data_IF_407669704376
#
_entry.id   IF_407669704376
#
_cell.length_a   1.000
_cell.length_b   1.000
_cell.length_c   1.000
_cell.angle_alpha   90.00
_cell.angle_beta   90.00
_cell.angle_gamma   90.00
#
_symmetry.space_group_name_H-M   'P 1'
#
loop_
_entity.id
_entity.type
_entity.pdbx_description
1 polymer ?
#
# COMPACT_ATOMS: atom_id res chain seq x y z
N UNK A 1 14.92 -33.49 13.88
CA UNK A 1 13.43 -33.27 13.27
C UNK A 1 13.77 -33.12 11.83
N UNK A 2 12.84 -34.03 10.86
CA UNK A 2 12.64 -34.30 9.69
C UNK A 2 12.61 -33.52 9.10
N UNK A 3 13.27 -33.25 7.68
CA UNK A 3 13.11 -32.09 7.15
C UNK A 3 11.57 -31.95 6.30
N UNK A 4 10.51 -32.98 6.56
CA UNK A 4 8.94 -32.43 6.34
C UNK A 4 8.74 -32.04 7.82
N UNK A 5 8.95 -31.99 8.84
CA UNK A 5 8.26 -31.71 9.89
C UNK A 5 9.30 -29.83 10.05
N UNK A 6 9.96 -29.23 9.29
CA UNK A 6 10.31 -27.44 9.38
C UNK A 6 9.97 -27.75 8.06
N UNK A 7 9.10 -28.23 7.32
CA UNK A 7 8.56 -27.28 6.12
C UNK A 7 7.10 -27.31 6.98
N UNK A 8 6.30 -28.05 7.60
CA UNK A 8 5.03 -27.90 8.34
C UNK A 8 4.98 -26.51 9.11
N UNK A 9 5.92 -26.31 9.84
CA UNK A 9 6.09 -25.60 10.85
C UNK A 9 6.52 -23.81 9.98
N UNK A 10 7.28 -24.01 8.74
CA UNK A 10 7.36 -22.89 7.97
C UNK A 10 5.64 -22.75 7.29
N UNK A 11 5.23 -23.62 6.93
CA UNK A 11 3.73 -23.34 6.20
C UNK A 11 2.75 -22.74 7.02
N UNK A 12 2.51 -23.48 8.35
CA UNK A 12 1.82 -22.73 9.36
C UNK A 12 2.26 -21.55 9.99
N UNK A 13 3.06 -20.90 10.16
CA UNK A 13 3.88 -19.86 10.33
C UNK A 13 3.23 -18.75 8.93
N UNK A 14 3.47 -19.41 8.00
CA UNK A 14 3.34 -18.64 6.90
C UNK A 14 1.56 -18.00 6.84
N UNK A 15 0.48 -19.38 6.69
CA UNK A 15 -0.82 -18.93 7.21
C UNK A 15 -1.33 -18.28 8.24
N UNK A 16 -0.63 -18.86 9.29
CA UNK A 16 -0.99 -17.28 9.91
C UNK A 16 -0.51 -15.96 9.85
N UNK A 17 0.55 -15.71 9.38
CA UNK A 17 0.84 -14.39 9.17
C UNK A 17 -0.24 -13.80 8.07
N UNK A 18 -0.07 -14.47 7.17
CA UNK A 18 -1.17 -14.21 5.63
C UNK A 18 -2.59 -13.87 6.44
N UNK A 19 -3.05 -15.03 7.39
CA UNK A 19 -4.70 -14.42 8.02
C UNK A 19 -4.48 -13.25 8.89
N UNK A 20 -3.61 -12.93 9.63
CA UNK A 20 -3.17 -11.98 10.46
C UNK A 20 -3.14 -10.73 8.76
N UNK A 21 -2.36 -10.78 8.17
CA UNK A 21 -2.31 -9.91 6.92
C UNK A 21 -3.91 -9.08 6.31
N UNK A 22 -4.67 -10.45 5.95
CA UNK A 22 -6.22 -10.43 5.18
C UNK A 22 -7.13 -9.55 6.59
N UNK A 23 -6.41 -9.77 7.93
CA UNK A 23 -7.46 -9.64 9.56
C UNK A 23 -6.87 -7.74 10.10
N UNK A 24 -5.86 -7.46 9.42
CA UNK A 24 -5.05 -6.57 10.08
C UNK A 24 -5.68 -5.34 9.65
N UNK A 25 -5.51 -4.09 10.54
CA UNK A 25 -5.64 -2.72 9.58
C UNK A 25 -4.44 -2.58 9.05
N UNK A 26 -4.64 -1.68 8.01
CA UNK A 26 -3.18 -1.30 7.50
C UNK A 26 -2.02 -0.90 8.24
N UNK A 27 -2.64 -0.01 9.13
CA UNK A 27 -1.69 0.67 10.24
C UNK A 27 -0.83 -0.07 11.05
N UNK A 28 -1.41 -1.60 10.99
CA UNK A 28 -0.63 -2.38 11.80
C UNK A 28 0.15 -3.46 11.10
N UNK A 29 0.13 -3.19 9.35
CA UNK A 29 0.34 -4.23 8.22
C UNK A 29 2.34 -4.29 8.69
N UNK A 30 2.74 -3.03 9.45
CA UNK A 30 4.56 -2.89 10.15
C UNK A 30 4.69 -3.79 11.03
N UNK A 31 3.83 -4.05 11.50
CA UNK A 31 4.43 -5.12 12.95
C UNK A 31 4.46 -6.46 12.48
N UNK A 32 3.99 -6.68 10.92
CA UNK A 32 4.11 -8.14 10.15
C UNK A 32 5.57 -8.60 9.71
N UNK A 33 6.27 -6.97 9.29
CA UNK A 33 7.30 -7.08 8.35
C UNK A 33 8.69 -7.90 9.01
N UNK A 34 8.83 -7.47 10.40
CA UNK A 34 9.90 -8.23 11.52
C UNK A 34 10.17 -9.99 10.94
N UNK A 35 8.78 -10.19 11.66
CA UNK A 35 8.32 -12.00 11.46
C UNK A 35 8.48 -12.61 10.32
N UNK A 36 7.58 -11.75 9.14
CA UNK A 36 8.03 -12.37 7.86
C UNK A 36 9.38 -12.48 7.14
N UNK A 37 10.18 -11.17 7.77
CA UNK A 37 11.87 -10.93 6.67
C UNK A 37 12.25 -12.16 7.82
N UNK A 38 12.72 -12.32 8.71
CA UNK A 38 12.78 -13.90 9.59
C UNK A 38 12.33 -14.94 8.93
N UNK A 39 10.77 -15.54 8.49
CA UNK A 39 10.80 -16.42 8.19
C UNK A 39 11.00 -16.36 6.67
N UNK A 40 10.84 -15.52 6.15
CA UNK A 40 11.69 -15.37 4.35
C UNK A 40 13.36 -15.70 4.88
N UNK A 41 14.29 -15.32 5.85
CA UNK A 41 15.37 -16.10 5.91
C UNK A 41 15.46 -17.41 5.96
N UNK A 42 14.62 -17.75 6.77
CA UNK A 42 14.60 -19.41 7.27
C UNK A 42 14.08 -20.28 6.18
N UNK A 43 13.18 -19.78 5.86
CA UNK A 43 12.88 -20.33 4.22
C UNK A 43 14.01 -20.11 2.99
N UNK A 44 14.61 -18.94 3.16
CA UNK A 44 15.44 -19.23 1.74
C UNK A 44 16.67 -20.22 2.29
N UNK A 45 17.26 -20.38 3.58
CA UNK A 45 18.44 -21.30 4.29
C UNK A 45 17.47 -22.46 3.91
N UNK A 46 16.74 -22.86 4.24
CA UNK A 46 16.19 -23.91 3.94
C UNK A 46 15.90 -24.76 2.67
N UNK A 47 16.02 -23.36 2.05
CA UNK A 47 15.68 -23.71 0.28
C UNK A 47 16.80 -24.83 0.04
N UNK A 48 18.01 -23.66 -0.22
CA UNK A 48 19.20 -23.83 -0.09
C UNK A 48 19.68 -25.25 0.17
N UNK A 49 19.75 -25.19 1.69
CA UNK A 49 19.75 -26.80 1.72
C UNK A 49 19.17 -27.85 1.30
N UNK A 50 17.70 -27.52 1.10
CA UNK A 50 16.92 -28.59 0.25
C UNK A 50 17.44 -29.21 -1.44
N UNK A 51 17.93 -28.07 -1.59
CA UNK A 51 18.21 -27.66 -3.36
C UNK A 51 19.83 -28.96 -3.38
N UNK A 52 20.60 -28.50 -1.90
CA UNK A 52 22.25 -29.25 -2.37
C UNK A 52 21.78 -30.64 -2.10
N UNK A 53 20.69 -30.97 -1.12
CA UNK A 53 20.52 -32.31 -0.55
C UNK A 53 20.16 -32.96 -1.80
N UNK A 54 19.09 -32.50 -2.84
CA UNK A 54 18.51 -32.91 -3.95
C UNK A 54 19.45 -33.00 -4.85
N UNK A 55 20.12 -31.91 -5.11
CA UNK A 55 21.31 -32.19 -6.05
C UNK A 55 22.29 -33.16 -6.45
N UNK A 56 22.49 -33.38 -4.85
CA UNK A 56 23.57 -34.39 -4.14
C UNK A 56 23.20 -35.81 -4.45
N UNK A 57 21.70 -36.15 -4.20
CA UNK A 57 21.03 -37.58 -3.87
C UNK A 57 20.96 -37.90 -6.02
N UNK A 58 20.61 -36.79 -6.90
CA UNK A 58 20.53 -36.80 -8.30
C UNK A 58 22.29 -37.46 -8.69
N UNK A 59 23.25 -37.06 -8.16
CA UNK A 59 24.61 -37.45 -8.89
C UNK A 59 24.98 -38.51 -8.05
N UNK A 60 24.56 -39.00 -7.02
CA UNK A 60 25.10 -40.13 -6.57
C UNK A 60 24.12 -41.35 -7.40
N UNK A 61 22.80 -41.08 -7.38
CA UNK A 61 22.03 -41.24 -8.75
C UNK A 61 22.87 -41.88 -9.70
N UNK A 62 23.33 -41.04 -10.22
CA UNK A 62 23.69 -40.67 -11.68
C UNK A 62 25.16 -41.11 -11.60
N UNK A 63 25.80 -41.61 -10.50
CA UNK A 63 27.12 -42.66 -10.36
C UNK A 63 26.88 -43.65 -10.50
N UNK A 64 25.82 -44.03 -9.57
CA UNK A 64 25.31 -45.66 -9.44
C UNK A 64 24.72 -46.15 -10.69
N UNK A 65 23.91 -45.29 -11.50
CA UNK A 65 23.45 -46.08 -12.57
C UNK A 65 23.79 -45.27 -14.03
N UNK A 66 24.25 -45.83 -14.31
CA UNK A 66 24.59 -45.04 -16.06
C UNK A 66 23.65 -45.13 -16.96
N UNK A 67 23.26 -44.07 -18.21
CA UNK A 67 21.80 -44.49 -19.03
C UNK A 67 21.25 -46.09 -18.86
N UNK A 68 21.72 -46.74 -19.40
CA UNK A 68 21.27 -48.17 -19.40
C UNK A 68 20.93 -48.30 -18.14
N UNK A 69 21.49 -48.34 -17.29
CA UNK A 69 20.71 -49.09 -16.04
C UNK A 69 19.95 -48.22 -15.54
N UNK A 70 19.28 -47.21 -15.63
CA UNK A 70 18.51 -46.50 -15.84
C UNK A 70 17.00 -46.76 -15.95
N UNK A 71 17.47 -47.03 -17.58
CA UNK A 71 15.99 -47.47 -18.16
C UNK A 71 15.65 -48.88 -17.71
N UNK A 72 16.79 -49.92 -17.79
CA UNK A 72 16.33 -51.05 -17.49
C UNK A 72 16.30 -51.71 -16.48
N UNK A 73 16.71 -51.33 -15.65
CA UNK A 73 16.44 -52.18 -14.34
C UNK A 73 15.78 -51.54 -12.83
N UNK A 74 15.03 -51.98 -12.76
CA UNK A 74 13.94 -51.73 -11.04
C UNK A 74 14.94 -51.01 -10.10
N UNK A 75 16.18 -52.01 -10.01
CA UNK A 75 16.59 -51.32 -8.74
C UNK A 75 16.73 -49.81 -9.34
N UNK A 76 16.95 -49.55 -10.13
CA UNK A 76 17.27 -48.19 -10.54
C UNK A 76 16.16 -47.08 -10.12
N UNK A 77 15.00 -47.26 -10.95
CA UNK A 77 13.49 -46.89 -10.44
C UNK A 77 13.30 -47.14 -9.08
N UNK A 78 13.41 -47.53 -8.15
CA UNK A 78 13.18 -48.24 -7.03
C UNK A 78 13.85 -47.16 -5.82
N UNK A 79 15.34 -47.04 -6.58
CA UNK A 79 16.37 -46.28 -5.56
C UNK A 79 16.31 -44.41 -6.10
N UNK A 80 15.57 -44.34 -7.35
CA UNK A 80 14.91 -42.95 -7.41
C UNK A 80 14.11 -42.77 -6.78
N UNK A 81 13.06 -43.70 -6.52
CA UNK A 81 11.94 -43.30 -5.51
C UNK A 81 11.78 -43.22 -4.03
N UNK A 82 12.79 -43.68 -3.52
CA UNK A 82 13.03 -43.28 -2.22
C UNK A 82 14.05 -42.88 -2.01
N UNK A 83 14.85 -42.11 -2.23
CA UNK A 83 16.32 -41.78 -2.50
C UNK A 83 16.29 -40.02 -3.29
N UNK A 84 15.50 -40.13 -4.25
CA UNK A 84 15.49 -38.93 -5.19
C UNK A 84 14.24 -38.03 -5.05
N UNK A 85 12.64 -38.79 -5.38
CA UNK A 85 12.03 -38.38 -5.54
C UNK A 85 11.31 -37.40 -4.30
N UNK A 86 11.40 -37.91 -2.67
CA UNK A 86 10.94 -37.28 -2.02
C UNK A 86 11.87 -36.13 -1.54
N UNK A 87 13.33 -35.74 -1.83
CA UNK A 87 14.17 -34.58 -1.42
C UNK A 87 13.47 -33.63 -3.13
N UNK A 88 13.35 -34.19 -3.95
CA UNK A 88 13.08 -33.70 -4.81
C UNK A 88 11.69 -32.49 -4.66
N UNK A 89 10.87 -33.37 -4.22
CA UNK A 89 9.33 -32.80 -3.75
C UNK A 89 9.45 -31.64 -2.38
N UNK A 90 10.15 -31.78 -1.73
CA UNK A 90 10.59 -31.12 -0.71
C UNK A 90 10.96 -29.79 -1.25
N UNK A 91 12.30 -29.98 -2.34
CA UNK A 91 12.46 -28.87 -2.94
C UNK A 91 11.25 -27.98 -3.89
N UNK A 92 10.72 -28.68 -4.28
CA UNK A 92 9.70 -27.94 -4.87
C UNK A 92 8.38 -27.15 -4.09
N UNK A 93 8.66 -27.83 -2.87
CA UNK A 93 7.43 -27.03 -1.92
C UNK A 93 8.04 -26.21 -1.24
N UNK A 94 9.56 -25.98 -0.87
CA UNK A 94 10.23 -24.70 -0.48
C UNK A 94 10.19 -23.98 -1.30
N UNK A 95 10.44 -24.00 -2.42
CA UNK A 95 10.25 -22.81 -3.51
C UNK A 95 9.31 -22.18 -3.69
N UNK A 96 7.98 -23.42 -4.01
CA UNK A 96 6.81 -22.30 -4.15
C UNK A 96 6.15 -21.48 -2.61
N UNK A 97 6.55 -22.08 -1.63
CA UNK A 97 6.67 -21.47 -0.28
C UNK A 97 7.37 -19.98 -0.04
N UNK A 98 8.91 -20.16 -0.69
CA UNK A 98 9.71 -19.25 -0.68
C UNK A 98 9.06 -17.96 -1.54
N UNK A 99 8.67 -18.18 -2.60
CA UNK A 99 8.04 -17.73 -3.55
C UNK A 99 6.96 -17.12 -3.25
N UNK A 100 5.97 -17.45 -1.88
CA UNK A 100 4.75 -16.85 -1.44
C UNK A 100 5.34 -15.94 -0.47
N UNK A 101 6.10 -16.07 0.61
CA UNK A 101 6.64 -14.97 1.45
C UNK A 101 7.48 -14.30 0.85
N UNK A 102 8.13 -14.67 -0.31
CA UNK A 102 8.72 -13.21 -0.87
C UNK A 102 7.57 -12.26 -1.51
N UNK A 103 6.65 -12.80 -2.01
CA UNK A 103 5.12 -11.79 -2.94
C UNK A 103 4.61 -11.12 -1.19
N UNK A 104 4.37 -11.82 -0.64
CA UNK A 104 3.61 -11.12 0.94
C UNK A 104 4.60 -10.62 1.58
N UNK A 105 6.18 -10.26 1.78
CA UNK A 105 6.50 -9.36 2.45
C UNK A 105 6.88 -8.30 1.36
N UNK A 106 6.92 -8.82 0.18
CA UNK A 106 6.59 -7.60 -0.93
C UNK A 106 5.14 -6.55 -0.87
N UNK A 107 4.02 -7.46 -0.53
CA UNK A 107 2.94 -6.78 -0.61
C UNK A 107 3.04 -5.83 1.09
N UNK A 108 3.24 -6.20 1.85
CA UNK A 108 3.03 -5.70 3.19
C UNK A 108 4.12 -4.36 3.38
N UNK A 109 4.88 -4.40 2.57
CA UNK A 109 6.00 -3.69 2.54
C UNK A 109 5.73 -2.38 2.02
N UNK A 110 4.81 -2.78 1.04
CA UNK A 110 4.37 -1.76 0.06
C UNK A 110 3.53 -1.11 1.17
N UNK A 111 2.50 -1.78 1.44
CA UNK A 111 1.10 -1.54 2.51
C UNK A 111 1.74 -0.91 3.12
N UNK A 112 2.90 -1.21 4.36
CA UNK A 112 3.22 -0.38 5.29
C UNK A 112 3.87 0.82 4.85
N UNK A 113 3.89 0.93 3.55
CA UNK A 113 4.61 2.19 2.79
C UNK A 113 3.40 3.53 3.66
N UNK A 114 3.88 4.49 4.29
CA UNK A 114 3.57 5.05 4.99
C UNK A 114 2.56 6.40 4.17
N UNK A 115 3.18 6.33 3.31
CA UNK A 115 2.30 7.07 2.12
C UNK A 115 1.69 6.45 0.68
N UNK A 116 0.49 6.44 0.30
CA UNK A 116 -0.03 5.59 -0.93
C UNK A 116 -0.47 7.20 -1.74
N UNK A 117 -0.13 6.73 -3.54
CA UNK A 117 -0.55 8.00 -4.15
C UNK A 117 -0.98 7.58 -5.28
N UNK A 118 -2.03 7.94 -5.81
CA UNK A 118 -3.16 7.81 -6.79
C UNK A 118 -3.38 8.69 -7.93
N UNK A 119 -3.52 8.52 -8.43
CA UNK A 119 -3.63 9.80 -10.20
C UNK A 119 -4.68 9.37 -11.23
N UNK A 120 -5.17 10.58 -11.56
CA UNK A 120 -6.65 10.28 -12.17
C UNK A 120 -6.33 11.46 -13.86
N UNK A 121 -6.11 10.58 -14.65
CA UNK A 121 -5.92 11.59 -16.03
C UNK A 121 -7.49 12.37 -16.49
N UNK A 122 -7.77 13.44 -17.04
CA UNK A 122 -8.62 14.23 -17.01
C UNK A 122 -9.53 14.36 -15.87
N UNK A 123 -9.30 14.06 -14.90
CA UNK A 123 -10.81 13.65 -13.82
C UNK A 123 -9.62 14.41 -12.68
N UNK A 124 -10.65 14.40 -11.57
CA UNK A 124 -10.55 14.00 -9.92
C UNK A 124 -10.58 13.33 -9.53
N UNK A 125 -9.21 12.65 -8.49
CA UNK A 125 -9.58 11.52 -7.42
C UNK A 125 -9.07 11.85 -6.02
N UNK A 126 -10.49 11.49 -5.24
CA UNK A 126 -9.98 11.74 -3.80
C UNK A 126 -10.19 10.14 -2.35
N UNK A 127 -9.55 10.70 -2.17
CA UNK A 127 -8.97 8.99 -0.91
C UNK A 127 -9.73 9.91 0.26
N UNK A 128 -10.41 8.95 1.52
CA UNK A 128 -11.02 9.09 2.75
C UNK A 128 -10.84 7.97 3.44
N UNK A 129 -10.20 7.84 4.55
CA UNK A 129 -9.93 6.92 5.58
C UNK A 129 -11.02 7.06 6.25
N UNK A 130 -11.46 5.68 6.59
CA UNK A 130 -12.44 5.66 7.70
C UNK A 130 -11.94 4.65 9.21
N UNK A 131 -11.30 5.75 10.28
CA UNK A 131 -10.98 5.37 11.47
C UNK A 131 -11.87 4.21 12.16
N UNK A 132 -12.93 4.24 11.88
CA UNK A 132 -13.86 3.30 12.43
C UNK A 132 -13.66 2.15 12.01
N UNK A 133 -14.10 1.58 10.53
CA UNK A 133 -13.49 0.45 9.89
C UNK A 133 -12.70 0.25 9.83
N UNK A 134 -11.24 0.79 9.88
CA UNK A 134 -10.16 1.21 9.05
C UNK A 134 -9.90 0.82 7.70
N UNK A 135 -11.47 1.10 6.82
CA UNK A 135 -11.39 1.07 5.29
C UNK A 135 -10.97 2.38 4.84
N UNK A 136 -10.34 2.25 3.61
CA UNK A 136 -9.96 3.17 2.36
C UNK A 136 -10.90 3.43 1.43
N UNK A 137 -11.35 4.37 0.99
CA UNK A 137 -12.39 4.31 -0.09
C UNK A 137 -11.65 5.43 -0.57
N UNK A 138 -11.82 4.96 -2.20
CA UNK A 138 -11.31 5.76 -3.19
C UNK A 138 -12.24 6.33 -3.99
N UNK A 139 -12.29 7.07 -5.00
CA UNK A 139 -13.24 7.78 -5.84
C UNK A 139 -12.90 8.76 -6.58
N UNK A 140 -13.01 8.07 -7.85
CA UNK A 140 -12.90 9.00 -9.39
C UNK A 140 -13.53 9.66 -10.14
N UNK A 141 -13.73 10.99 -10.78
CA UNK A 141 -14.60 11.22 -11.02
C UNK A 141 -14.20 12.55 -12.47
N UNK A 142 -14.67 12.11 -13.89
CA UNK A 142 -14.29 12.47 -14.83
C UNK A 142 -15.16 14.04 -15.20
N UNK A 143 -13.87 15.07 -15.57
CA UNK A 143 -14.62 16.48 -16.03
C UNK A 143 -15.12 17.07 -15.20
N UNK A 144 -14.84 17.12 -13.69
CA UNK A 144 -15.45 17.81 -12.88
C UNK A 144 -14.62 17.97 -11.19
N UNK A 145 -14.69 18.11 -10.35
CA UNK A 145 -14.46 17.80 -8.97
C UNK A 145 -14.69 16.39 -8.14
N UNK A 146 -14.24 15.83 -7.68
CA UNK A 146 -14.93 15.27 -5.82
C UNK A 146 -13.73 15.24 -5.08
N UNK A 147 -14.67 15.37 -3.90
CA UNK A 147 -14.05 14.93 -2.69
C UNK A 147 -14.70 14.76 -1.76
N UNK A 148 -14.38 14.02 -0.40
CA UNK A 148 -15.02 13.18 0.69
C UNK A 148 -14.53 13.50 1.79
N UNK A 149 -15.06 13.83 2.71
CA UNK A 149 -14.40 14.22 4.42
C UNK A 149 -15.06 13.23 5.32
N UNK A 150 -14.38 12.41 6.01
CA UNK A 150 -14.62 11.57 6.74
C UNK A 150 -16.04 12.80 8.39
N UNK A 151 -16.52 12.24 8.45
CA UNK A 151 -17.09 12.91 9.62
C UNK A 151 -17.14 12.72 10.79
N UNK A 152 -16.39 12.71 11.91
CA UNK A 152 -16.05 11.83 13.50
C UNK A 152 -17.77 12.08 13.88
N UNK A 153 -18.37 12.76 14.02
CA UNK A 153 -19.64 12.30 14.87
C UNK A 153 -20.75 11.72 14.43
N UNK A 154 -20.96 11.30 12.83
CA UNK A 154 -22.19 10.99 12.57
C UNK A 154 -21.19 8.86 12.18
N UNK A 155 -19.46 9.42 12.01
CA UNK A 155 -18.82 7.84 12.04
C UNK A 155 -19.01 7.67 10.43
N UNK A 156 -19.47 8.52 9.34
CA UNK A 156 -20.29 8.31 7.78
C UNK A 156 -19.19 9.06 6.86
N UNK A 157 -18.56 8.55 6.02
CA UNK A 157 -17.91 9.65 4.65
C UNK A 157 -18.47 10.57 3.97
N UNK A 158 -18.86 11.25 3.87
CA UNK A 158 -19.30 12.34 2.67
C UNK A 158 -18.93 12.25 2.15
N UNK A 159 -19.30 12.62 1.27
CA UNK A 159 -18.52 12.67 -0.75
C UNK A 159 -19.79 13.70 -1.56
N UNK A 160 -18.95 14.72 -2.14
CA UNK A 160 -19.47 15.83 -2.79
C UNK A 160 -18.92 15.36 -4.29
N UNK A 161 -19.66 15.66 -5.69
CA UNK A 161 -19.28 15.92 -6.77
C UNK A 161 -19.88 16.89 -7.09
N UNK A 162 -18.77 17.52 -8.30
CA UNK A 162 -19.27 18.96 -9.39
C UNK A 162 -18.80 18.68 -10.58
N UNK A 163 -19.78 19.14 -11.35
CA UNK A 163 -19.52 18.72 -12.96
C UNK A 163 -18.96 20.11 -13.22
N UNK A 164 -17.54 20.15 -14.22
CA UNK A 164 -16.66 21.20 -14.45
C UNK A 164 -16.49 22.38 -13.37
N UNK A 165 -16.39 21.94 -12.35
CA UNK A 165 -16.31 22.45 -11.01
C UNK A 165 -15.29 21.72 -10.01
N UNK A 166 -14.48 22.61 -8.91
CA UNK A 166 -13.80 22.15 -8.34
C UNK A 166 -14.32 22.02 -6.98
N UNK A 167 -14.69 20.59 -6.18
CA UNK A 167 -15.22 20.92 -4.78
C UNK A 167 -14.18 20.67 -4.04
N UNK A 168 -14.15 21.05 -2.66
CA UNK A 168 -13.66 20.28 -1.27
C UNK A 168 -14.01 20.37 -0.23
N UNK A 169 -13.75 19.76 0.61
CA UNK A 169 -14.79 19.74 2.19
C UNK A 169 -13.53 19.70 3.26
N UNK A 170 -13.64 19.84 4.34
CA UNK A 170 -12.93 19.84 5.56
C UNK A 170 -13.81 19.84 6.38
N UNK A 171 -13.27 18.92 7.70
CA UNK A 171 -14.24 18.75 8.61
C UNK A 171 -13.77 20.14 9.46
N UNK A 172 -14.97 20.70 10.36
CA UNK A 172 -14.58 22.07 11.68
C UNK A 172 -14.46 21.10 12.62
N UNK A 173 -13.67 20.93 13.48
CA UNK A 173 -13.81 20.12 14.63
C UNK A 173 -14.28 21.46 15.64
N UNK A 174 -14.33 22.46 15.80
CA UNK A 174 -14.60 23.51 16.54
C UNK A 174 -16.34 23.52 16.23
N UNK A 175 -16.73 23.47 14.74
CA UNK A 175 -18.21 23.85 14.75
C UNK A 175 -18.76 21.92 14.49
N UNK A 176 -17.75 21.40 14.67
CA UNK A 176 -18.36 19.76 14.55
C UNK A 176 -19.01 19.65 12.93
N UNK A 177 -18.97 20.38 11.93
CA UNK A 177 -19.41 20.13 9.98
C UNK A 177 -18.33 19.73 9.75
N UNK A 178 -19.01 19.78 8.37
CA UNK A 178 -18.04 19.71 7.17
C UNK A 178 -18.52 20.89 6.40
N UNK A 179 -17.08 21.76 6.26
CA UNK A 179 -17.38 22.54 5.27
C UNK A 179 -17.31 22.68 3.96
N UNK A 180 -18.05 22.76 3.15
CA UNK A 180 -17.95 22.28 1.30
C UNK A 180 -17.52 24.05 0.80
N UNK A 181 -16.66 23.55 0.09
CA UNK A 181 -16.59 24.92 -0.71
C UNK A 181 -16.70 24.22 -2.33
N UNK A 182 -16.87 24.90 -3.53
CA UNK A 182 -16.90 24.85 -4.92
C UNK A 182 -16.15 26.25 -5.82
N UNK A 183 -15.72 25.64 -6.71
CA UNK A 183 -14.86 26.81 -7.52
C UNK A 183 -15.00 26.07 -9.08
N UNK A 184 -15.17 27.42 -9.82
CA UNK A 184 -15.60 27.02 -11.26
C UNK A 184 -14.34 27.28 -12.01
N UNK A 185 -13.97 26.07 -13.04
CA UNK A 185 -12.98 26.44 -13.94
C UNK A 185 -11.22 26.72 -12.80
N UNK A 186 -11.63 25.64 -11.69
CA UNK A 186 -9.99 25.61 -10.82
C UNK A 186 -10.27 24.77 -10.26
N UNK A 187 -8.70 24.81 -9.54
CA UNK A 187 -8.86 24.14 -8.03
C UNK A 187 -9.30 24.89 -6.83
N UNK A 188 -9.11 24.07 -5.73
CA UNK A 188 -10.11 24.36 -4.57
C UNK A 188 -9.39 23.71 -3.33
N UNK A 189 -9.00 23.67 -2.32
CA UNK A 189 -8.77 23.45 -1.15
C UNK A 189 -8.28 24.22 -0.09
N UNK A 190 -9.31 23.52 0.99
CA UNK A 190 -9.32 23.48 2.22
C UNK A 190 -8.13 23.47 3.68
N UNK A 191 -7.97 24.26 4.31
CA UNK A 191 -7.03 23.44 5.14
C UNK A 191 -7.75 23.47 6.76
N UNK A 192 -8.44 23.11 7.55
CA UNK A 192 -8.10 23.86 8.95
C UNK A 192 -6.97 23.96 9.78
N UNK A 193 -7.00 25.07 10.52
CA UNK A 193 -6.03 25.78 11.04
C UNK A 193 -6.34 25.70 12.33
N UNK A 194 -6.01 24.89 13.13
CA UNK A 194 -5.66 24.88 14.86
C UNK A 194 -5.39 25.83 15.42
N UNK A 195 -4.21 26.64 14.82
CA UNK A 195 -4.23 27.69 15.92
C UNK A 195 -5.02 28.79 15.60
N UNK A 196 -5.83 28.71 14.15
CA UNK A 196 -6.83 30.14 14.42
C UNK A 196 -8.23 29.53 14.45
N UNK A 197 -8.64 28.34 14.75
CA UNK A 197 -9.72 27.63 15.04
C UNK A 197 -10.71 27.92 13.80
N UNK A 198 -10.26 28.32 12.71
CA UNK A 198 -11.09 28.11 10.93
C UNK A 198 -10.29 27.46 10.02
N UNK A 199 -11.10 27.17 9.02
CA UNK A 199 -10.94 26.42 7.91
C UNK A 199 -10.30 27.71 6.76
N UNK A 200 -8.96 27.42 6.63
CA UNK A 200 -8.72 28.74 5.30
C UNK A 200 -8.98 27.76 4.11
N UNK A 201 -8.63 29.09 3.12
CA UNK A 201 -9.79 28.30 1.63
C UNK A 201 -8.62 29.10 0.84
N UNK A 202 -8.18 28.45 -0.14
CA UNK A 202 -7.30 28.85 -1.96
C UNK A 202 -7.89 28.16 -2.70
N UNK A 203 -7.99 29.37 -3.88
CA UNK A 203 -8.43 28.68 -4.74
C UNK A 203 -7.36 29.06 -5.82
N UNK A 204 -7.68 28.43 -7.37
CA UNK A 204 -6.56 28.98 -8.40
C UNK A 204 -7.48 28.82 -9.88
N UNK A 205 -7.27 29.44 -10.41
CA UNK A 205 -7.86 29.39 -11.84
C UNK A 205 -7.08 28.77 -12.94
N UNK A 206 -7.75 27.65 -13.64
CA UNK A 206 -6.80 26.42 -14.57
C UNK A 206 -5.90 25.69 -13.83
N UNK A 207 -5.83 25.34 -12.16
CA UNK A 207 -4.68 24.98 -11.45
C UNK A 207 -5.26 24.44 -10.57
N UNK A 208 -4.63 23.28 -10.16
CA UNK A 208 -4.72 22.53 -8.75
C UNK A 208 -4.56 23.35 -7.66
N UNK A 209 -4.82 23.07 -6.40
CA UNK A 209 -4.28 24.04 -5.07
C UNK A 209 -4.02 22.42 -4.33
N UNK A 210 -3.47 22.99 -3.21
CA UNK A 210 -2.88 22.04 -2.48
C UNK A 210 -2.58 22.99 -1.08
N UNK A 211 -3.30 22.35 -0.03
CA UNK A 211 -2.87 22.69 1.09
C UNK A 211 -2.54 22.19 2.56
N UNK A 212 -1.32 22.51 2.70
CA UNK A 212 -0.87 21.75 3.87
C UNK A 212 -0.64 22.32 5.56
N UNK A 213 -1.40 22.50 6.69
CA UNK A 213 -0.49 22.71 7.98
C UNK A 213 0.74 22.75 8.65
N UNK A 214 1.25 23.57 8.72
CA UNK A 214 2.34 23.58 8.96
C UNK A 214 2.57 23.79 10.36
N UNK A 215 2.94 22.71 11.32
CA UNK A 215 2.68 22.36 13.09
C UNK A 215 4.11 23.17 13.60
N UNK A 216 5.12 23.15 13.03
CA UNK A 216 6.33 24.12 13.50
C UNK A 216 5.85 25.69 13.07
N UNK A 217 5.17 26.53 12.28
CA UNK A 217 5.31 27.26 11.64
C UNK A 217 3.63 27.76 12.15
N UNK A 218 2.91 26.81 12.60
CA UNK A 218 1.14 27.28 13.18
C UNK A 218 0.30 28.19 11.80
N UNK A 219 0.85 27.54 10.87
CA UNK A 219 0.42 28.44 9.45
C UNK A 219 0.16 27.21 8.27
N UNK A 220 -1.14 27.67 7.69
CA UNK A 220 -1.17 27.04 6.14
C UNK A 220 -0.17 27.14 5.06
N UNK A 221 1.23 25.69 4.43
CA UNK A 221 1.58 26.39 3.61
C UNK A 221 0.28 25.95 2.44
N UNK A 222 0.84 26.59 1.23
CA UNK A 222 -0.12 26.39 0.09
C UNK A 222 0.85 26.32 -1.46
N UNK A 223 0.53 25.40 -2.24
CA UNK A 223 1.07 25.23 -3.56
C UNK A 223 0.21 25.38 -4.69
N UNK A 224 0.67 25.65 -5.89
CA UNK A 224 -0.43 25.02 -7.21
C UNK A 224 0.30 25.11 -7.52
N UNK A 225 -0.62 24.30 -9.19
CA UNK A 225 -0.14 23.28 -10.01
C UNK A 225 -0.67 23.59 -11.33
N UNK A 226 -0.45 24.85 -12.57
CA UNK A 226 -0.91 25.29 -13.37
C UNK A 226 -1.13 23.00 -14.66
N UNK A 227 -2.46 23.72 -14.82
CA UNK A 227 -3.07 22.76 -15.58
C UNK A 227 -3.12 20.97 -15.01
N UNK A 228 -2.50 20.88 -13.45
CA UNK A 228 -2.47 19.86 -12.83
C UNK A 228 -3.13 20.13 -11.75
N UNK A 229 -2.54 18.76 -10.61
CA UNK A 229 -3.22 18.65 -9.64
C UNK A 229 -1.46 18.17 -8.73
N UNK A 230 -2.53 19.13 -7.41
CA UNK A 230 -0.85 18.99 -6.36
C UNK A 230 -1.58 18.71 -5.17
N UNK A 231 -0.95 17.99 -4.13
CA UNK A 231 -1.21 17.71 -2.86
C UNK A 231 0.63 17.53 -2.08
N UNK A 232 -0.08 17.93 -0.88
CA UNK A 232 1.39 17.84 0.30
C UNK A 232 0.53 17.43 1.28
N UNK A 233 1.46 17.21 2.29
CA UNK A 233 2.07 16.72 3.74
C UNK A 233 2.73 17.02 4.49
N UNK A 234 2.43 16.95 5.55
CA UNK A 234 3.34 17.32 6.60
C UNK A 234 4.23 16.24 6.84
N UNK A 235 5.77 16.05 6.84
CA UNK A 235 6.87 15.04 6.82
C UNK A 235 7.39 15.26 8.12
N UNK A 236 7.41 15.02 9.29
CA UNK A 236 7.88 15.43 10.69
C UNK A 236 9.07 14.18 10.48
N UNK A 237 9.80 13.20 9.98
CA UNK A 237 10.79 13.16 10.21
C UNK A 237 12.00 14.37 9.62
N UNK A 238 11.38 14.82 7.91
CA UNK A 238 12.36 15.66 7.09
C UNK A 238 11.50 17.15 7.95
N UNK A 239 10.33 17.66 9.14
CA UNK A 239 10.25 18.60 9.51
C UNK A 239 9.77 19.65 8.64
N UNK A 240 8.98 19.06 7.48
CA UNK A 240 8.67 19.78 6.34
C UNK A 240 7.61 19.46 5.30
N UNK A 241 6.97 20.59 4.47
CA UNK A 241 5.95 19.75 3.65
C UNK A 241 6.65 19.21 2.59
N UNK A 242 5.87 18.13 2.36
CA UNK A 242 6.39 17.53 0.85
C UNK A 242 5.03 17.71 -0.17
N UNK A 243 5.41 18.47 -1.11
CA UNK A 243 4.81 18.55 -2.16
C UNK A 243 4.70 17.26 -3.33
N UNK A 244 3.49 16.97 -4.21
CA UNK A 244 3.45 16.03 -5.39
C UNK A 244 2.81 16.81 -6.54
N UNK A 245 3.06 16.96 -7.65
CA UNK A 245 2.18 18.25 -8.39
C UNK A 245 2.54 16.98 -9.53
N UNK A 246 1.38 17.21 -10.22
CA UNK A 246 1.06 16.26 -12.22
C UNK A 246 0.09 17.13 -12.72
N UNK A 247 0.75 16.95 -13.73
CA UNK A 247 0.15 17.78 -14.99
C UNK A 247 -1.34 17.41 -15.41
N UNK A 248 -2.18 17.30 -15.99
CA UNK A 248 -3.54 17.01 -16.53
C UNK A 248 -4.07 15.61 -15.90
N UNK A 249 -3.30 15.32 -14.63
CA UNK A 249 -3.98 14.86 -13.43
C UNK A 249 -4.69 15.45 -11.83
N UNK A 250 -6.06 14.79 -11.74
CA UNK A 250 -6.37 14.79 -10.16
C UNK A 250 -5.03 13.81 -9.63
N UNK A 251 -5.14 14.54 -7.85
CA UNK A 251 -3.81 13.27 -6.75
C UNK A 251 -4.69 13.18 -5.90
N UNK A 252 -4.42 12.29 -5.67
CA UNK A 252 -5.18 11.73 -4.00
C UNK A 252 -3.82 10.89 -3.34
N UNK A 253 -3.60 11.23 -2.64
CA UNK A 253 -2.49 10.66 -0.74
C UNK A 253 -3.42 10.61 -0.29
N UNK A 254 -2.85 9.39 0.82
CA UNK A 254 -3.05 8.83 1.82
C UNK A 254 -1.75 8.88 2.81
N UNK A 255 -1.36 9.27 3.98
CA UNK A 255 -0.21 9.18 4.43
C UNK A 255 -0.48 8.84 5.80
N UNK A 256 0.08 8.10 6.63
CA UNK A 256 -0.08 7.26 7.99
C UNK A 256 0.58 8.66 8.62
N UNK A 257 -0.20 9.50 10.12
CA UNK A 257 0.24 9.97 10.68
C UNK A 257 0.10 9.53 12.17
N UNK A 258 1.98 9.29 12.74
CA UNK A 258 1.72 8.78 14.08
C UNK A 258 1.41 9.48 15.26
N UNK A 259 1.48 10.77 15.03
CA UNK A 259 0.74 11.46 16.16
C UNK A 259 -0.40 11.74 16.16
N UNK A 260 -1.10 12.01 14.93
CA UNK A 260 -2.54 11.45 14.83
C UNK A 260 -3.11 9.78 15.32
N UNK A 261 -2.25 9.19 14.76
CA UNK A 261 -2.53 7.40 14.78
C UNK A 261 -3.62 7.29 14.16
N UNK A 262 -3.57 8.45 13.13
CA UNK A 262 -4.48 8.12 11.52
C UNK A 262 -4.19 8.31 10.62
N UNK A 263 -4.60 7.75 9.47
CA UNK A 263 -4.03 8.35 8.41
C UNK A 263 -4.61 9.46 7.79
N UNK A 264 -4.01 10.89 7.31
CA UNK A 264 -4.01 11.90 6.50
C UNK A 264 -4.79 11.67 5.65
N UNK A 265 -4.92 11.81 4.96
CA UNK A 265 -6.23 12.04 3.29
C UNK A 265 -5.72 13.55 2.61
N UNK A 266 -5.49 14.07 1.49
CA UNK A 266 -5.62 14.67 1.02
C UNK A 266 -5.84 14.56 -0.64
N UNK A 267 -6.53 15.68 -1.52
CA UNK A 267 -6.73 14.81 -2.44
C UNK A 267 -6.85 16.78 -3.63
N UNK A 268 -6.38 16.72 -4.68
CA UNK A 268 -6.51 17.69 -5.61
C UNK A 268 -7.39 17.96 -6.51
N UNK A 269 -8.07 17.85 -7.51
CA UNK A 269 -8.64 17.87 -8.82
C UNK A 269 -8.11 18.07 -9.95
N UNK A 270 -7.56 17.40 -10.67
CA UNK A 270 -6.71 17.88 -12.03
C UNK A 270 -7.80 19.33 -12.65
N UNK A 271 -7.23 19.21 -13.72
CA UNK A 271 -7.43 20.72 -14.78
C UNK A 271 -7.84 19.91 -16.01
N UNK A 272 -8.90 20.55 -16.61
CA UNK A 272 -9.45 19.47 -18.00
C UNK A 272 -9.77 20.34 -19.30
N UNK A 273 -9.21 20.19 -20.10
CA UNK A 273 -9.05 21.25 -21.53
C UNK A 273 -10.73 21.01 -21.67
N UNK A 274 -11.14 22.39 -21.48
CA UNK A 274 -12.69 22.40 -22.85
C UNK A 274 -12.38 22.57 -24.25
N UNK A 275 -12.09 21.16 -24.65
CA UNK A 275 -11.84 20.93 -26.59
C UNK A 275 -13.10 20.54 -26.81
#
# INVERSE_FOLDING_TARGET
MSSESTINIQLDTYQKLYSQHHTSRREHQGILIDPLQHLNNDVQNALNKAKHEYENAEEIYHQNFNILKRVFTHKASEEKTQSVLPLKHIYQQRKDLAKKVFELLNEITLEAGPVEMRTYWNGSIAVVYNPITGSTEWRKYWHGGIHGVFNPITGIIEWQQAFQTGVYGVFNPQLNIIEWKKYFHGGIHGVYNPSTGIVEWKSAFHSGVGGVYNPLRRQVEWETCFHGGVVGYFDYDTQSVQWTKKWQHGIALISWDRNANTYLTTASCGWYDDD
#
